data_IF_969213418650
#
_entry.id   IF_969213418650
#
_cell.length_a   1.000
_cell.length_b   1.000
_cell.length_c   1.000
_cell.angle_alpha   90.00
_cell.angle_beta   90.00
_cell.angle_gamma   90.00
#
_symmetry.space_group_name_H-M   'P 1'
#
loop_
_entity.id
_entity.type
_entity.pdbx_description
1 polymer ?
#
# COMPACT_ATOMS: atom_id res chain seq x y z
N UNK A 1 -15.02 9.27 -6.11
CA UNK A 1 -16.27 9.67 -6.49
C UNK A 1 -17.13 9.90 -5.29
N UNK A 2 -18.03 10.75 -4.82
CA UNK A 2 -18.58 11.22 -3.70
C UNK A 2 -19.36 9.99 -3.89
N UNK A 3 -19.70 9.02 -2.46
CA UNK A 3 -20.59 8.05 -1.91
C UNK A 3 -22.03 8.79 -2.11
N UNK A 4 -22.62 9.50 -3.18
CA UNK A 4 -23.80 9.50 -3.53
C UNK A 4 -25.07 9.09 -2.23
N UNK A 5 -24.86 7.56 -2.20
CA UNK A 5 -25.77 7.41 -1.06
C UNK A 5 -25.89 7.38 0.40
N UNK A 6 -24.73 8.00 0.76
CA UNK A 6 -24.21 8.30 2.17
C UNK A 6 -24.71 9.70 2.37
N UNK A 7 -25.98 9.62 3.59
CA UNK A 7 -26.46 10.83 4.36
C UNK A 7 -25.07 11.94 4.23
N UNK A 8 -25.55 13.35 4.00
CA UNK A 8 -24.76 13.87 4.09
C UNK A 8 -24.80 14.62 5.77
N UNK A 9 -23.42 14.84 6.48
CA UNK A 9 -23.03 15.09 7.76
C UNK A 9 -23.35 16.32 7.83
N UNK A 10 -24.89 16.74 9.30
CA UNK A 10 -24.94 18.14 9.20
C UNK A 10 -23.98 18.79 11.00
N UNK A 11 -23.66 19.71 10.98
CA UNK A 11 -23.17 20.31 11.93
C UNK A 11 -23.89 22.03 12.73
N UNK A 12 -23.97 21.99 13.89
CA UNK A 12 -24.64 23.16 14.33
C UNK A 12 -23.52 24.58 13.57
N UNK A 13 -24.31 25.27 13.24
CA UNK A 13 -23.65 26.62 12.45
C UNK A 13 -22.17 27.86 13.27
N UNK A 14 -22.57 26.92 14.42
CA UNK A 14 -21.48 27.24 15.18
C UNK A 14 -20.05 26.66 15.24
N UNK A 15 -20.36 25.62 14.81
CA UNK A 15 -19.56 23.99 14.96
C UNK A 15 -19.80 23.11 16.00
N UNK A 16 -19.21 22.25 15.93
CA UNK A 16 -19.53 21.30 17.20
C UNK A 16 -18.24 22.05 18.67
N UNK A 17 -19.19 21.69 19.59
CA UNK A 17 -18.16 22.06 20.64
C UNK A 17 -16.91 21.50 21.22
N UNK A 18 -15.88 21.70 22.17
CA UNK A 18 -14.85 21.52 22.10
C UNK A 18 -14.62 19.77 22.50
N UNK A 19 -15.87 19.63 23.60
CA UNK A 19 -16.30 18.32 24.62
C UNK A 19 -16.86 17.50 23.52
N UNK A 20 -17.08 17.39 22.44
CA UNK A 20 -17.79 16.94 21.50
C UNK A 20 -16.68 16.63 20.39
N UNK A 21 -15.54 17.40 19.79
CA UNK A 21 -14.65 17.64 19.23
C UNK A 21 -13.62 16.40 19.70
N UNK A 22 -13.58 16.82 20.81
CA UNK A 22 -12.86 15.99 21.64
C UNK A 22 -12.44 14.44 21.70
N UNK A 23 -14.28 14.34 22.17
CA UNK A 23 -14.82 12.90 21.83
C UNK A 23 -14.80 12.15 20.79
N UNK A 24 -15.09 12.67 19.33
CA UNK A 24 -14.82 12.30 17.99
C UNK A 24 -13.49 11.97 17.74
N UNK A 25 -12.24 12.88 18.38
CA UNK A 25 -10.85 12.26 17.64
C UNK A 25 -10.69 11.46 18.94
N UNK A 26 -11.20 11.29 20.05
CA UNK A 26 -10.47 9.60 20.61
C UNK A 26 -11.11 8.62 19.85
N UNK A 27 -12.66 8.74 19.66
CA UNK A 27 -13.02 7.85 18.96
C UNK A 27 -12.25 6.89 17.84
N UNK A 28 -12.26 7.98 16.89
CA UNK A 28 -11.77 8.37 15.57
C UNK A 28 -9.77 7.55 16.08
N UNK A 29 -9.11 7.92 16.54
CA UNK A 29 -7.88 7.45 17.12
C UNK A 29 -8.28 6.04 17.62
N UNK A 30 -9.09 5.65 18.70
CA UNK A 30 -9.08 4.15 19.34
C UNK A 30 -9.68 3.15 17.86
N UNK A 31 -10.61 3.96 17.16
CA UNK A 31 -10.41 2.70 15.90
C UNK A 31 -9.86 2.94 14.68
N UNK A 32 -8.71 3.79 14.84
CA UNK A 32 -7.38 3.72 13.89
C UNK A 32 -7.22 2.21 14.29
N UNK A 33 -6.75 2.96 15.49
CA UNK A 33 -5.40 1.42 16.37
C UNK A 33 -6.22 0.03 16.49
N UNK A 34 -7.34 -0.15 16.18
CA UNK A 34 -8.12 -1.46 16.27
C UNK A 34 -8.23 -1.33 14.45
N UNK A 35 -8.02 -0.64 13.34
CA UNK A 35 -7.97 -0.78 12.34
C UNK A 35 -6.60 -1.29 11.67
N UNK A 36 -5.62 -0.64 12.16
CA UNK A 36 -3.86 -1.07 11.91
C UNK A 36 -4.04 -2.53 12.87
N UNK A 37 -4.40 -2.58 14.19
CA UNK A 37 -4.25 -4.14 14.02
C UNK A 37 -4.70 -5.26 13.81
N UNK A 38 -6.09 -4.94 13.09
CA UNK A 38 -6.57 -6.08 12.06
C UNK A 38 -6.06 -6.05 10.88
N UNK A 39 -5.59 -4.56 10.34
CA UNK A 39 -4.46 -4.94 9.00
C UNK A 39 -3.25 -5.78 9.28
N UNK A 40 -2.89 -5.64 10.77
CA UNK A 40 -1.17 -6.08 10.73
C UNK A 40 -1.75 -7.54 10.69
N UNK A 41 -2.28 -8.27 11.61
CA UNK A 41 -2.88 -9.59 11.52
C UNK A 41 -2.76 -10.25 10.35
N UNK A 42 -4.28 -9.41 9.38
CA UNK A 42 -4.47 -9.77 7.55
C UNK A 42 -3.19 -9.88 7.17
N UNK A 43 -2.18 -9.18 7.26
CA UNK A 43 -1.38 -8.91 6.68
C UNK A 43 0.02 -10.59 7.11
N UNK A 44 0.04 -10.86 8.08
CA UNK A 44 0.95 -11.58 8.53
C UNK A 44 -0.12 -12.67 8.18
N UNK A 45 -0.85 -12.87 7.96
CA UNK A 45 -1.67 -14.76 7.70
C UNK A 45 -1.42 -14.09 6.13
N UNK A 46 -1.59 -13.49 5.37
CA UNK A 46 -1.19 -12.90 3.80
C UNK A 46 -0.17 -13.64 3.73
N UNK A 47 1.03 -13.59 4.74
CA UNK A 47 2.70 -13.53 4.28
C UNK A 47 2.79 -15.01 4.57
N UNK A 48 1.88 -15.53 5.36
CA UNK A 48 1.95 -17.12 5.76
C UNK A 48 1.22 -17.83 4.72
N UNK A 49 1.04 -17.43 3.60
CA UNK A 49 -0.11 -18.31 2.95
C UNK A 49 1.01 -18.97 1.56
N UNK A 50 0.60 -20.08 0.91
CA UNK A 50 1.03 -20.63 0.15
C UNK A 50 0.66 -20.04 -0.92
N UNK A 51 1.82 -19.92 -2.35
CA UNK A 51 1.76 -19.23 -3.21
C UNK A 51 1.16 -20.53 -4.24
N UNK A 52 -0.35 -19.53 -5.53
CA UNK A 52 -0.36 -20.35 -6.08
C UNK A 52 0.45 -20.81 -7.42
N UNK A 53 0.17 -21.79 -7.55
CA UNK A 53 1.24 -22.42 -9.02
C UNK A 53 0.81 -21.91 -10.04
N UNK A 54 -0.56 -21.38 -9.97
CA UNK A 54 -1.68 -20.43 -11.46
C UNK A 54 -0.32 -19.23 -11.34
N UNK A 55 -0.42 -18.47 -10.15
CA UNK A 55 0.76 -17.27 -10.01
C UNK A 55 1.74 -17.23 -10.58
N UNK A 56 2.52 -18.18 -9.69
CA UNK A 56 3.76 -18.87 -10.25
C UNK A 56 4.02 -18.93 -11.60
N UNK A 57 3.17 -19.65 -12.50
CA UNK A 57 3.09 -19.65 -13.70
C UNK A 57 3.46 -18.68 -14.72
N UNK A 58 2.58 -17.13 -14.47
CA UNK A 58 2.84 -16.53 -15.22
C UNK A 58 4.04 -15.65 -14.56
N UNK A 59 4.67 -15.77 -13.89
CA UNK A 59 5.53 -14.60 -13.37
C UNK A 59 6.54 -14.45 -15.12
N UNK A 60 6.95 -13.65 -15.13
CA UNK A 60 8.55 -12.86 -15.74
C UNK A 60 9.70 -13.82 -15.74
N UNK A 61 10.61 -13.81 -16.83
CA UNK A 61 11.73 -14.88 -16.34
C UNK A 61 13.25 -14.47 -15.65
N UNK A 62 12.54 -13.16 -15.54
CA UNK A 62 13.77 -12.57 -14.86
C UNK A 62 12.83 -11.05 -13.99
N UNK A 63 13.32 -10.77 -12.52
CA UNK A 63 12.54 -9.28 -11.68
C UNK A 63 12.83 -8.17 -12.68
N UNK A 64 14.17 -8.48 -13.50
CA UNK A 64 14.27 -7.00 -14.38
C UNK A 64 13.06 -6.68 -15.13
N UNK A 65 12.53 -7.47 -15.62
CA UNK A 65 11.28 -8.10 -16.50
C UNK A 65 9.87 -7.37 -15.82
N UNK A 66 10.14 -7.12 -14.54
CA UNK A 66 8.48 -7.31 -13.80
C UNK A 66 8.93 -6.04 -13.27
N UNK A 67 10.14 -5.33 -13.37
CA UNK A 67 10.13 -4.08 -12.27
C UNK A 67 10.74 -2.89 -13.44
N UNK A 68 11.28 -3.59 -14.70
CA UNK A 68 11.65 -2.36 -15.33
C UNK A 68 12.86 -1.66 -15.41
N UNK A 69 13.48 -1.08 -16.35
CA UNK A 69 14.98 -0.90 -16.51
C UNK A 69 15.24 0.03 -15.28
N UNK A 70 14.28 0.94 -15.26
CA UNK A 70 14.68 2.26 -14.32
C UNK A 70 14.80 2.14 -13.01
N UNK A 71 13.58 0.98 -12.62
CA UNK A 71 13.66 0.93 -10.86
C UNK A 71 15.05 -0.19 -10.75
N UNK A 72 15.09 -1.34 -11.65
CA UNK A 72 15.84 -2.48 -11.65
C UNK A 72 17.55 -2.09 -11.45
N UNK A 73 17.51 -0.53 -11.94
CA UNK A 73 18.74 0.16 -12.07
C UNK A 73 19.22 1.10 -11.28
N UNK A 74 17.96 1.50 -10.58
CA UNK A 74 18.10 2.17 -9.06
C UNK A 74 18.25 0.76 -8.01
N UNK A 75 17.77 0.08 -7.61
CA UNK A 75 17.39 -0.78 -6.84
C UNK A 75 19.07 -1.48 -6.64
N UNK A 76 20.06 -1.79 -8.28
CA UNK A 76 21.16 -2.32 -8.65
C UNK A 76 22.38 -1.30 -8.43
N UNK A 77 22.06 0.37 -8.42
CA UNK A 77 23.06 1.04 -8.26
C UNK A 77 24.32 0.67 -7.19
N UNK A 78 25.76 0.79 -6.97
CA UNK A 78 26.52 0.59 -6.53
C UNK A 78 26.50 1.09 -4.99
N UNK A 79 25.82 2.26 -4.91
CA UNK A 79 25.14 3.34 -4.14
C UNK A 79 24.84 2.32 -3.00
N UNK A 80 24.26 3.42 -1.68
CA UNK A 80 23.56 2.99 -0.65
C UNK A 80 22.14 3.08 -1.48
N UNK A 81 21.35 1.77 -1.17
CA UNK A 81 20.00 2.20 -1.38
C UNK A 81 19.04 2.83 -0.65
N UNK A 82 18.37 3.75 -0.95
CA UNK A 82 17.29 4.57 -0.46
C UNK A 82 15.82 4.32 -0.80
N UNK A 83 14.85 3.45 -0.38
CA UNK A 83 13.54 3.37 -0.45
C UNK A 83 12.48 4.56 -1.04
N UNK A 84 13.06 5.72 0.18
CA UNK A 84 12.13 6.61 -0.07
C UNK A 84 12.38 7.78 -1.09
N UNK A 85 13.82 7.54 -1.48
CA UNK A 85 14.62 8.94 -2.72
C UNK A 85 13.71 7.63 -3.94
N UNK A 86 14.01 6.27 -3.92
CA UNK A 86 12.97 5.76 -5.01
C UNK A 86 11.74 6.15 -5.37
N UNK A 87 11.03 6.49 -4.03
CA UNK A 87 9.63 6.96 -4.62
C UNK A 87 9.54 7.96 -4.79
N UNK A 88 10.14 8.82 -4.73
CA UNK A 88 10.24 10.48 -5.04
C UNK A 88 10.72 10.39 -6.42
N UNK A 89 11.05 9.48 -6.78
CA UNK A 89 11.34 9.39 -8.25
C UNK A 89 10.73 8.86 -9.14
N UNK A 90 9.11 8.18 -8.40
CA UNK A 90 8.34 7.64 -9.13
C UNK A 90 6.92 8.39 -9.03
N UNK A 91 7.12 8.56 -10.45
CA UNK A 91 5.32 9.44 -10.93
C UNK A 91 4.02 8.55 -10.51
N UNK A 92 4.04 8.33 -8.89
CA UNK A 92 2.42 7.62 -8.54
C UNK A 92 1.39 8.51 -8.45
N UNK A 93 0.83 9.00 -9.35
CA UNK A 93 -0.86 9.76 -9.17
C UNK A 93 -1.75 9.27 -8.94
N UNK A 94 -1.99 8.42 -9.09
CA UNK A 94 -3.04 7.23 -8.71
C UNK A 94 -3.35 6.11 -8.00
N UNK A 95 -3.98 5.44 -7.27
CA UNK A 95 -3.79 4.55 -6.73
C UNK A 95 -3.73 3.03 -7.31
N UNK A 96 -4.55 3.26 -9.14
CA UNK A 96 -4.09 2.34 -9.76
C UNK A 96 -2.22 2.18 -9.94
N UNK A 97 -1.50 3.23 -10.27
CA UNK A 97 -0.59 3.12 -10.32
C UNK A 97 0.37 2.73 -9.19
N UNK A 98 -0.26 3.07 -8.01
CA UNK A 98 0.29 2.45 -6.70
C UNK A 98 0.61 1.10 -6.50
N UNK A 99 -0.60 0.29 -6.95
CA UNK A 99 -0.92 -1.20 -6.95
C UNK A 99 -0.59 -1.79 -7.86
N UNK A 100 -0.44 -1.61 -9.09
CA UNK A 100 0.00 -1.73 -10.17
C UNK A 100 2.24 -2.01 -10.16
N UNK A 101 2.90 -0.86 -9.14
CA UNK A 101 4.19 -0.99 -8.77
C UNK A 101 4.19 -1.55 -7.73
N UNK A 102 3.44 -2.01 -6.70
CA UNK A 102 3.30 -3.05 -5.67
C UNK A 102 3.06 -4.24 -6.14
N UNK A 103 2.44 -4.69 -6.99
CA UNK A 103 2.60 -6.32 -8.05
C UNK A 103 3.51 -6.25 -8.81
N UNK A 104 3.78 -5.24 -9.33
CA UNK A 104 5.33 -5.49 -10.51
C UNK A 104 6.87 -5.74 -9.28
N UNK A 105 6.43 -5.36 -7.98
CA UNK A 105 7.54 -5.34 -7.26
C UNK A 105 7.60 -6.63 -6.16
N UNK A 106 6.55 -7.33 -6.08
CA UNK A 106 6.44 -8.42 -5.78
C UNK A 106 6.21 -9.38 -6.43
N UNK A 107 6.42 -9.43 -7.74
CA UNK A 107 6.02 -10.51 -8.95
C UNK A 107 8.01 -10.76 -9.15
N UNK A 108 9.09 -9.61 -8.77
CA UNK A 108 9.92 -9.17 -8.87
C UNK A 108 10.67 -9.82 -7.60
N UNK A 109 10.29 -10.08 -6.51
CA UNK A 109 10.83 -10.39 -5.19
C UNK A 109 10.65 -12.31 -5.20
N UNK A 110 9.32 -12.41 -6.07
CA UNK A 110 9.35 -14.21 -6.16
C UNK A 110 10.10 -14.74 -6.88
N UNK A 111 10.36 -13.75 -7.91
CA UNK A 111 11.00 -14.27 -9.27
C UNK A 111 12.74 -14.35 -8.70
N UNK A 112 12.82 -13.74 -7.79
CA UNK A 112 14.07 -13.72 -7.46
C UNK A 112 14.57 -15.20 -6.06
N UNK A 113 13.50 -15.07 -5.66
CA UNK A 113 13.55 -16.29 -4.71
C UNK A 113 13.53 -18.04 -5.09
N UNK A 114 13.30 -17.86 -6.35
CA UNK A 114 13.00 -19.38 -7.12
C UNK A 114 14.57 -19.34 -7.49
N UNK A 115 15.08 -18.68 -7.84
CA UNK A 115 16.92 -18.74 -8.56
C UNK A 115 17.95 -18.62 -7.41
#
# INVERSE_FOLDING_TARGET
>A
EEKWWLPIPLVPSQGLSESARKQLKSKRESTNQIHKAAMAINSSILAEMDIPDSYLATLPKSGKASTGDSIYRYMTNSGKFLPEKLLDCLKIVSEHEALELADRVEASMYTWRRK
#
